data_IF_079395815322
#
_entry.id   IF_079395815322
#
_cell.length_a   1.000
_cell.length_b   1.000
_cell.length_c   1.000
_cell.angle_alpha   90.00
_cell.angle_beta   90.00
_cell.angle_gamma   90.00
#
_symmetry.space_group_name_H-M   'P 1'
#
loop_
_entity.id
_entity.type
_entity.pdbx_description
1 polymer ?
#
# COMPACT_ATOMS: atom_id res chain seq x y z
N UNK A 1 -3.22 15.77 -11.36
CA UNK A 1 -3.92 14.44 -10.93
C UNK A 1 -2.58 14.18 -10.07
N UNK A 2 -3.34 13.17 -9.23
CA UNK A 2 -2.62 13.27 -7.63
C UNK A 2 -1.94 11.99 -7.49
N UNK A 3 -0.90 11.54 -7.62
CA UNK A 3 -0.69 9.92 -6.99
C UNK A 3 -0.62 9.86 -5.42
N UNK A 4 -1.48 8.48 -6.08
CA UNK A 4 -1.56 8.06 -4.29
C UNK A 4 -0.79 6.87 -4.27
N UNK A 5 -0.42 6.26 -2.89
CA UNK A 5 0.11 5.23 -2.30
C UNK A 5 -0.60 4.49 -1.36
N UNK A 6 -0.94 2.98 -2.00
CA UNK A 6 -1.65 1.92 -1.09
C UNK A 6 -1.44 1.19 -0.67
N UNK A 7 -2.19 1.83 1.02
CA UNK A 7 -1.67 0.37 1.76
C UNK A 7 -1.98 -1.27 1.11
N UNK A 8 -1.35 -2.11 1.65
CA UNK A 8 -1.57 -2.97 0.84
C UNK A 8 -2.70 -4.27 0.86
N UNK A 9 -3.51 -3.43 1.90
CA UNK A 9 -4.98 -3.62 2.41
C UNK A 9 -5.83 -3.08 1.39
N UNK A 10 -5.33 -1.97 1.00
CA UNK A 10 -5.94 -0.80 0.44
C UNK A 10 -5.83 -1.71 -1.21
N UNK A 11 -4.89 -2.29 -1.71
CA UNK A 11 -4.97 -2.66 -2.95
C UNK A 11 -5.28 -4.11 -3.05
N UNK A 12 -5.67 -4.64 -1.97
CA UNK A 12 -6.13 -6.09 -2.12
C UNK A 12 -7.89 -5.48 -2.53
N UNK A 13 -8.44 -4.80 -1.41
CA UNK A 13 -9.88 -4.44 -1.23
C UNK A 13 -10.31 -3.64 -2.89
N UNK A 14 -8.92 -3.05 -3.53
CA UNK A 14 -9.34 -2.49 -4.84
C UNK A 14 -9.63 -3.13 -5.70
N UNK A 15 -8.99 -4.28 -5.59
CA UNK A 15 -8.41 -5.37 -6.46
C UNK A 15 -9.63 -6.57 -6.67
N UNK A 16 -10.07 -6.90 -5.63
CA UNK A 16 -11.50 -7.64 -5.08
C UNK A 16 -12.70 -7.02 -5.35
N UNK A 17 -13.03 -5.48 -5.65
CA UNK A 17 -14.03 -4.56 -5.54
C UNK A 17 -14.52 -4.62 -4.44
N UNK A 18 -14.21 -4.35 -3.09
CA UNK A 18 -14.78 -4.03 -2.05
C UNK A 18 -14.02 -3.11 -1.48
N UNK A 19 -14.40 -1.72 -1.63
CA UNK A 19 -14.29 -0.47 -1.23
C UNK A 19 -14.94 -0.40 0.08
N UNK A 20 -15.36 -0.55 0.83
CA UNK A 20 -16.48 -0.51 1.71
C UNK A 20 -15.83 -0.15 3.06
N UNK A 21 -14.42 -0.51 3.81
CA UNK A 21 -13.41 -0.16 4.92
C UNK A 21 -13.20 0.77 4.12
N UNK A 22 -13.01 1.69 3.20
CA UNK A 22 -12.82 3.30 3.22
C UNK A 22 -13.71 4.16 3.02
N UNK A 23 -13.61 5.23 3.69
CA UNK A 23 -14.34 6.57 3.08
C UNK A 23 -14.68 7.13 1.89
N UNK A 24 -15.74 7.63 1.52
CA UNK A 24 -15.84 8.67 0.20
C UNK A 24 -14.96 9.19 -0.40
N UNK A 25 -14.41 9.90 0.34
CA UNK A 25 -13.26 10.73 0.27
C UNK A 25 -11.77 9.49 -0.56
N UNK A 26 -11.47 8.90 0.22
CA UNK A 26 -10.27 7.67 0.30
C UNK A 26 -10.80 6.98 -1.07
N UNK A 27 -12.01 6.79 -1.04
CA UNK A 27 -12.77 6.02 -2.32
C UNK A 27 -12.39 6.84 -3.85
N UNK A 28 -12.47 8.03 -3.73
CA UNK A 28 -12.86 8.75 -4.69
C UNK A 28 -10.85 9.18 -4.99
N UNK A 29 -10.13 9.36 -4.07
CA UNK A 29 -8.62 9.44 -4.04
C UNK A 29 -8.02 8.63 -5.14
N UNK A 30 -8.76 7.48 -4.88
CA UNK A 30 -8.42 6.11 -6.16
C UNK A 30 -8.21 6.66 -7.77
N UNK A 31 -9.23 7.49 -7.97
CA UNK A 31 -9.50 7.57 -9.62
C UNK A 31 -9.24 9.01 -9.92
N UNK A 32 -8.72 9.52 -8.96
CA UNK A 32 -8.20 11.08 -9.17
C UNK A 32 -6.74 11.05 -9.98
N UNK A 33 -5.86 9.48 -9.80
CA UNK A 33 -4.36 10.15 -10.69
C UNK A 33 -4.01 8.64 -10.78
N UNK A 34 -2.49 8.46 -10.53
CA UNK A 34 -1.39 7.01 -10.94
C UNK A 34 -1.75 6.43 -9.09
N UNK A 35 -2.08 5.38 -9.41
CA UNK A 35 -2.00 4.34 -8.27
C UNK A 35 -0.75 4.16 -8.30
N UNK A 36 -0.17 3.57 -7.31
CA UNK A 36 1.52 3.05 -6.62
C UNK A 36 1.35 1.96 -5.76
N UNK A 37 1.92 0.95 -5.17
CA UNK A 37 2.24 -0.11 -4.17
C UNK A 37 3.79 0.31 -4.12
N UNK A 38 3.88 -0.09 -2.81
CA UNK A 38 5.34 -0.14 -2.36
C UNK A 38 5.84 -1.62 -2.87
N UNK A 39 7.05 -2.22 -3.51
CA UNK A 39 7.59 -3.20 -3.60
C UNK A 39 7.10 -4.43 -2.54
N UNK A 40 7.15 -3.62 -1.30
CA UNK A 40 7.14 -4.36 0.09
C UNK A 40 5.83 -5.35 -0.20
N UNK A 41 4.51 -4.54 -0.47
CA UNK A 41 3.52 -4.76 -0.31
C UNK A 41 3.35 -6.32 -1.02
N UNK A 42 3.66 -6.45 -2.58
CA UNK A 42 3.73 -7.67 -3.36
C UNK A 42 4.57 -9.06 -2.02
N UNK A 43 5.06 -8.55 -1.23
CA UNK A 43 5.98 -9.24 -0.35
C UNK A 43 4.88 -10.04 0.64
N UNK A 44 4.15 -9.00 1.28
CA UNK A 44 3.26 -8.90 1.96
C UNK A 44 2.30 -9.64 2.21
N UNK A 45 1.73 -9.40 0.46
CA UNK A 45 0.32 -10.54 0.06
C UNK A 45 0.60 -11.83 -0.20
N UNK A 46 2.02 -12.17 -0.65
CA UNK A 46 2.54 -13.23 -0.52
C UNK A 46 2.65 -14.10 0.93
N UNK A 47 3.13 -13.21 1.77
CA UNK A 47 3.10 -13.74 3.62
C UNK A 47 1.68 -14.38 3.64
N UNK A 48 0.59 -13.50 3.80
CA UNK A 48 -1.13 -13.65 3.42
C UNK A 48 -1.41 -14.71 3.26
N UNK A 49 -0.86 -15.35 1.98
CA UNK A 49 -1.23 -16.55 1.08
C UNK A 49 -0.09 -17.69 2.02
N UNK A 50 1.19 -17.59 2.06
CA UNK A 50 1.77 -18.31 2.81
C UNK A 50 1.16 -18.77 3.94
N UNK A 51 0.58 -18.03 5.36
CA UNK A 51 -0.06 -17.81 6.27
C UNK A 51 -1.69 -18.51 6.29
N UNK A 52 -2.27 -18.71 5.36
CA UNK A 52 -3.60 -19.15 4.87
C UNK A 52 -4.26 -18.17 5.12
N UNK A 53 -3.93 -17.38 5.35
CA UNK A 53 -4.93 -16.05 5.25
C UNK A 53 -5.72 -15.21 4.52
N UNK A 54 -5.06 -15.47 3.77
CA UNK A 54 -5.85 -15.00 2.11
C UNK A 54 -5.69 -16.36 1.20
N UNK A 55 -6.39 -16.18 -0.36
CA UNK A 55 -6.18 -17.33 -1.07
C UNK A 55 -6.97 -16.45 -2.26
N UNK A 56 -6.45 -17.41 -3.22
CA UNK A 56 -6.64 -17.64 -4.62
C UNK A 56 -6.82 -18.54 -5.43
N UNK A 57 -8.07 -18.33 -6.40
CA UNK A 57 -7.76 -19.65 -7.29
C UNK A 57 -6.93 -20.17 -8.68
N UNK A 58 -6.06 -18.97 -8.16
CA UNK A 58 -5.04 -19.33 -9.17
C UNK A 58 -3.79 -18.46 -8.79
N UNK A 59 -2.40 -18.80 -9.35
CA UNK A 59 -0.95 -18.74 -8.63
C UNK A 59 -1.01 -17.16 -8.16
N UNK A 60 -0.49 -17.23 -7.07
CA UNK A 60 -0.04 -15.95 -6.32
C UNK A 60 0.49 -14.49 -7.15
N UNK A 61 1.62 -15.34 -7.63
CA UNK A 61 2.04 -14.03 -9.27
C UNK A 61 1.26 -14.09 -9.88
N UNK A 62 0.26 -15.01 -10.39
CA UNK A 62 -0.62 -14.59 -11.51
C UNK A 62 -1.56 -13.35 -11.16
N UNK A 63 -2.19 -13.86 -9.59
CA UNK A 63 -3.23 -12.35 -9.23
C UNK A 63 -2.27 -11.81 -9.34
N UNK A 64 -1.33 -11.31 -9.07
CA UNK A 64 -0.52 -9.60 -8.44
C UNK A 64 -0.23 -9.62 -9.88
N UNK A 65 0.40 -9.85 -10.72
CA UNK A 65 0.15 -9.55 -12.15
C UNK A 65 -1.09 -8.97 -12.89
N UNK A 66 -2.00 -9.79 -12.80
CA UNK A 66 -3.44 -9.42 -13.14
C UNK A 66 -3.78 -8.57 -12.97
N UNK A 67 -3.75 -7.99 -11.30
CA UNK A 67 -4.15 -6.73 -10.72
C UNK A 67 -3.58 -5.69 -10.98
N UNK A 68 -2.35 -5.85 -10.94
CA UNK A 68 -1.78 -4.21 -11.00
C UNK A 68 -1.77 -4.03 -12.46
N UNK A 69 -2.09 -5.51 -13.64
CA UNK A 69 -2.48 -4.91 -14.97
C UNK A 69 -3.91 -4.21 -14.65
N UNK A 70 -4.76 -4.60 -14.42
CA UNK A 70 -6.47 -4.59 -14.35
C UNK A 70 -6.62 -3.31 -13.97
N UNK A 71 -5.63 -2.92 -12.70
CA UNK A 71 -6.27 -1.92 -11.74
C UNK A 71 -4.98 -0.77 -12.01
N UNK A 72 -4.54 -0.70 -13.29
CA UNK A 72 -2.98 -0.12 -13.51
C UNK A 72 -2.47 0.56 -12.32
N UNK A 73 -1.89 0.05 -11.69
CA UNK A 73 -1.09 -0.08 -10.70
C UNK A 73 0.18 -0.24 -10.76
N UNK A 74 1.19 0.85 -10.86
CA UNK A 74 2.91 0.88 -10.66
C UNK A 74 3.31 0.55 -9.37
N UNK A 75 4.31 0.19 -9.31
CA UNK A 75 5.25 -0.96 -8.04
C UNK A 75 6.30 0.88 -7.97
N UNK A 76 6.27 0.86 -6.65
CA UNK A 76 7.56 1.60 -6.48
C UNK A 76 8.82 1.29 -5.66
N UNK A 77 9.72 0.73 -6.44
CA UNK A 77 10.93 0.10 -5.79
C UNK A 77 11.49 0.77 -4.67
N UNK A 78 12.24 -0.22 -3.84
CA UNK A 78 12.43 -0.36 -2.94
C UNK A 78 14.06 0.27 -3.03
N UNK A 79 13.68 1.60 -2.73
CA UNK A 79 15.69 2.39 -3.54
C UNK A 79 16.22 2.31 -1.93
N UNK A 80 17.62 2.45 -1.71
CA UNK A 80 18.37 3.43 -0.44
C UNK A 80 17.67 4.31 0.14
N UNK A 81 17.21 5.22 -0.57
CA UNK A 81 16.88 6.31 -0.03
C UNK A 81 15.36 5.96 0.78
N UNK A 82 14.71 5.37 0.16
CA UNK A 82 13.16 4.54 1.15
C UNK A 82 13.90 3.72 2.24
N UNK A 83 14.92 2.45 1.87
CA UNK A 83 15.54 1.67 2.98
C UNK A 83 15.86 2.76 4.31
N UNK A 84 17.04 3.64 3.84
CA UNK A 84 17.52 4.01 4.97
C UNK A 84 16.40 5.01 5.94
N UNK A 85 15.23 5.88 5.05
CA UNK A 85 14.17 6.27 5.76
C UNK A 85 13.16 5.58 6.58
N UNK A 86 12.97 4.57 6.39
CA UNK A 86 11.87 3.60 6.92
C UNK A 86 12.58 3.09 8.33
N UNK A 87 14.10 3.00 8.27
CA UNK A 87 14.51 2.86 9.89
C UNK A 87 15.01 4.76 10.87
N UNK A 88 14.29 5.44 10.34
CA UNK A 88 14.55 6.97 10.85
C UNK A 88 12.85 7.28 11.00
N UNK A 89 11.77 6.36 11.00
CA UNK A 89 10.76 6.73 11.49
C UNK A 89 10.44 6.79 13.21
N UNK A 90 10.62 7.86 13.86
CA UNK A 90 10.93 7.95 15.06
C UNK A 90 9.28 7.69 15.53
N UNK A 91 8.77 7.04 16.77
CA UNK A 91 7.25 7.22 17.47
C UNK A 91 6.91 6.15 16.46
N UNK A 92 6.94 5.23 15.73
CA UNK A 92 6.35 4.45 14.59
C UNK A 92 6.26 3.10 14.94
N UNK A 93 5.46 1.90 14.95
CA UNK A 93 5.14 0.81 15.07
C UNK A 93 6.57 -0.17 14.29
N UNK A 94 6.97 -0.97 14.37
CA UNK A 94 8.24 -1.83 14.11
C UNK A 94 7.52 -2.81 13.14
N UNK A 95 6.45 -2.85 12.58
CA UNK A 95 6.37 -3.76 11.57
C UNK A 95 6.82 -3.62 10.24
N UNK A 96 8.05 -4.14 9.64
CA UNK A 96 8.98 -3.95 8.62
C UNK A 96 8.20 -3.19 7.43
N UNK A 97 7.16 -4.21 6.94
CA UNK A 97 6.19 -3.62 5.90
C UNK A 97 5.68 -2.46 6.17
N UNK A 98 4.86 -1.97 7.10
CA UNK A 98 4.55 -0.53 7.28
C UNK A 98 5.46 0.66 7.42
N UNK A 99 6.83 -0.06 7.58
CA UNK A 99 7.68 1.21 8.57
C UNK A 99 8.17 1.55 6.56
N UNK A 100 8.60 0.88 5.79
CA UNK A 100 8.78 0.17 4.42
C UNK A 100 7.93 2.04 3.42
N UNK A 101 6.21 1.29 3.27
CA UNK A 101 5.03 1.77 2.72
C UNK A 101 5.23 3.46 3.03
N UNK A 102 5.44 3.25 4.65
CA UNK A 102 5.47 4.96 5.10
C UNK A 102 6.37 5.76 4.59
N UNK A 103 7.90 5.12 4.74
CA UNK A 103 9.22 5.99 4.19
C UNK A 103 8.83 5.90 2.66
N UNK A 104 8.38 4.92 1.79
CA UNK A 104 7.98 5.23 0.32
C UNK A 104 7.46 6.77 0.26
N UNK A 105 6.31 6.54 0.94
CA UNK A 105 5.34 8.21 0.90
C UNK A 105 6.07 9.18 0.99
N UNK A 106 6.72 9.39 2.11
CA UNK A 106 7.45 10.24 2.29
C UNK A 106 8.90 10.81 1.48
N UNK A 107 9.41 9.95 1.01
CA UNK A 107 10.42 9.91 0.07
C UNK A 107 10.03 10.58 -1.49
N UNK A 108 9.01 9.97 -2.00
CA UNK A 108 8.33 10.00 -2.96
C UNK A 108 6.96 11.32 -3.22
N UNK A 109 7.03 11.64 -1.95
CA UNK A 109 5.55 12.99 -1.82
C UNK A 109 4.45 12.44 -1.85
N UNK A 110 4.05 11.46 -2.08
CA UNK A 110 2.42 10.56 -2.18
C UNK A 110 1.40 10.25 -0.78
N UNK A 111 0.55 10.79 -0.69
CA UNK A 111 0.05 10.28 0.56
C UNK A 111 -0.42 8.99 0.32
N UNK A 112 -0.39 8.23 1.97
CA UNK A 112 -1.16 6.66 1.58
C UNK A 112 -2.24 6.94 1.78
N UNK A 113 -3.00 5.96 0.89
CA UNK A 113 -4.57 5.39 1.22
C UNK A 113 -4.49 4.41 1.97
N UNK A 114 -5.16 4.57 3.30
CA UNK A 114 -5.20 3.50 4.06
C UNK A 114 -6.06 3.60 5.13
N UNK A 115 -6.55 2.48 5.69
CA UNK A 115 -7.73 2.91 7.05
C UNK A 115 -6.71 2.03 8.26
N UNK A 116 -5.53 1.26 7.95
CA UNK A 116 -4.40 1.60 9.51
C UNK A 116 -4.43 2.71 10.59
N UNK A 117 -5.02 2.48 11.55
CA UNK A 117 -5.10 3.50 12.54
C UNK A 117 -3.27 3.61 13.01
N UNK A 118 -2.70 2.67 12.88
CA UNK A 118 -1.01 3.01 13.39
C UNK A 118 -1.18 3.85 12.63
N UNK A 119 -1.17 3.57 11.47
CA UNK A 119 -0.16 4.73 9.89
C UNK A 119 -1.19 6.22 9.98
N UNK A 120 -2.14 6.32 10.22
CA UNK A 120 -2.96 7.46 10.24
C UNK A 120 -2.78 8.25 11.00
N UNK A 121 -2.69 7.23 12.73
CA UNK A 121 -2.47 8.47 14.06
C UNK A 121 -0.51 8.31 14.41
N UNK A 122 0.26 8.11 13.67
CA UNK A 122 1.25 8.57 13.82
C UNK A 122 1.76 9.90 13.24
N UNK A 123 1.69 10.62 12.11
CA UNK A 123 1.13 12.21 11.96
C UNK A 123 2.23 12.61 11.15
N UNK A 124 3.45 11.80 10.87
CA UNK A 124 4.13 11.89 10.26
C UNK A 124 4.68 11.62 8.56
N UNK A 125 3.01 11.50 8.22
CA UNK A 125 3.05 10.98 6.67
C UNK A 125 1.80 11.52 6.74
N UNK A 126 1.56 11.85 5.38
CA UNK A 126 0.51 12.12 4.79
C UNK A 126 -0.87 11.23 4.50
N UNK A 127 -1.64 10.89 5.00
CA UNK A 127 -2.71 10.21 4.43
C UNK A 127 -4.15 10.24 4.00
N UNK A 128 -4.88 9.27 3.54
CA UNK A 128 -6.38 9.36 2.75
C UNK A 128 -6.59 8.34 3.46
N UNK A 129 -7.55 8.56 4.28
CA UNK A 129 -8.25 7.67 4.85
C UNK A 129 -10.11 7.58 4.82
#
# INVERSE_FOLDING_TARGET
>A
MKPVLLDTHVWIWLSIGNLHPLSAQAQRSLNDGPRWISAISGWELAKLVELRRLGFTISTLSWIRRSLNENHIRIAELTPEIAVESTSLKGFHRDPADQIIVATSRVLGMPVVTADQRIIQFGDVETIC
#
